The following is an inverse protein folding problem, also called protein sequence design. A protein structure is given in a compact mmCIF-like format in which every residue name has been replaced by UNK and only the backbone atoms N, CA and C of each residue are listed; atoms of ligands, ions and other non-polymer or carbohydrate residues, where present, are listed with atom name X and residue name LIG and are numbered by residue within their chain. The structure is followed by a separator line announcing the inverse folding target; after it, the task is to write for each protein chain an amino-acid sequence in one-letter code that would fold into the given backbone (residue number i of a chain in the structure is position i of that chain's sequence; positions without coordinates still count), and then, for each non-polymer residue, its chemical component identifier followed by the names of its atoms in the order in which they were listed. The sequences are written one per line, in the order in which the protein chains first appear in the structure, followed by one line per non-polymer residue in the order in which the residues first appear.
data_IF_834528264211
#
_entry.id   IF_834528264211
#
_cell.length_a   1.000
_cell.length_b   1.000
_cell.length_c   1.000
_cell.angle_alpha   90.00
_cell.angle_beta   90.00
_cell.angle_gamma   90.00
#
_symmetry.space_group_name_H-M   'P 1'
#
loop_
_entity.id
_entity.type
_entity.pdbx_description
1 polymer ?
#
# COMPACT_ATOMS: atom_id res chain seq x y z
N UNK A 1 -1.63 3.70 47.99
CA UNK A 1 -0.86 2.59 47.20
C UNK A 1 -1.79 3.25 45.12
N UNK A 2 -0.92 4.17 44.75
CA UNK A 2 -2.24 4.37 43.57
C UNK A 2 -2.64 3.90 42.53
N UNK A 3 -3.57 3.74 42.13
CA UNK A 3 -3.96 2.63 40.97
C UNK A 3 -3.41 2.98 39.78
N UNK A 4 -3.06 1.97 38.83
CA UNK A 4 -2.48 2.22 37.51
C UNK A 4 -3.65 2.52 36.64
N UNK A 5 -3.09 3.45 35.94
CA UNK A 5 -3.90 3.89 34.73
C UNK A 5 -4.31 2.96 33.98
N UNK A 6 -5.28 2.94 33.22
CA UNK A 6 -6.09 2.48 31.98
C UNK A 6 -4.87 2.95 30.76
N UNK A 7 -4.27 1.84 29.60
CA UNK A 7 -3.62 2.14 29.08
C UNK A 7 -4.76 1.64 27.92
N UNK A 8 -5.21 2.71 27.34
CA UNK A 8 -6.06 2.17 25.95
C UNK A 8 -5.16 1.66 25.15
N UNK A 9 -5.10 0.31 25.33
CA UNK A 9 -4.47 -0.50 24.12
C UNK A 9 -5.11 -0.74 23.34
N UNK A 10 -5.27 0.20 22.18
CA UNK A 10 -5.77 -0.28 20.49
C UNK A 10 -5.14 -1.45 20.21
N UNK A 11 -5.09 -2.38 20.47
CA UNK A 11 -4.91 -3.82 19.62
C UNK A 11 -4.55 -3.50 18.13
N UNK A 12 -3.54 -3.89 18.02
CA UNK A 12 -2.97 -3.86 16.04
C UNK A 12 -3.98 -4.58 15.32
N UNK A 13 -5.07 -3.87 14.32
CA UNK A 13 -6.15 -4.82 13.97
C UNK A 13 -4.65 -5.43 12.67
N UNK A 14 -4.94 -6.76 12.72
CA UNK A 14 -4.04 -7.78 12.07
C UNK A 14 -4.22 -8.04 10.64
N UNK A 15 -3.38 -6.81 9.75
CA UNK A 15 -3.07 -7.14 8.64
C UNK A 15 -2.08 -7.83 8.49
N UNK A 16 -1.84 -9.18 7.96
CA UNK A 16 -1.15 -9.96 7.89
C UNK A 16 0.29 -9.35 7.16
N UNK A 17 1.03 -10.05 8.00
CA UNK A 17 2.76 -9.20 7.62
C UNK A 17 3.30 -8.59 6.34
N UNK A 18 2.69 -9.58 5.38
CA UNK A 18 3.04 -9.64 4.04
C UNK A 18 1.99 -8.14 3.32
N UNK A 19 1.53 -7.75 3.89
CA UNK A 19 0.82 -6.26 3.58
C UNK A 19 0.97 -5.45 3.90
N UNK A 20 2.34 -4.96 4.95
CA UNK A 20 3.26 -3.96 5.31
C UNK A 20 3.91 -3.13 4.41
N UNK A 21 3.63 -2.28 3.57
CA UNK A 21 4.55 -1.61 2.68
C UNK A 21 5.59 -0.48 3.11
N UNK A 22 5.56 -0.57 4.46
CA UNK A 22 6.13 0.10 5.07
C UNK A 22 7.38 -0.28 6.04
N UNK A 23 8.06 0.27 6.03
CA UNK A 23 9.58 -0.73 6.97
C UNK A 23 9.00 0.10 8.90
N UNK A 24 8.28 -0.67 9.75
CA UNK A 24 8.22 0.09 10.92
C UNK A 24 9.43 0.89 11.44
N UNK A 25 10.54 0.54 11.28
CA UNK A 25 11.74 0.49 11.99
C UNK A 25 12.18 2.20 11.62
N UNK A 26 12.03 2.36 10.55
CA UNK A 26 12.90 3.60 9.52
C UNK A 26 11.16 4.48 8.82
N UNK A 27 10.43 4.11 8.97
CA UNK A 27 9.53 4.94 8.15
C UNK A 27 9.32 4.54 6.62
N UNK A 28 10.06 3.98 6.07
CA UNK A 28 10.33 3.77 5.01
C UNK A 28 9.45 3.40 4.10
N UNK A 29 9.10 3.79 3.11
CA UNK A 29 7.75 2.96 2.51
C UNK A 29 7.97 2.79 0.90
N UNK A 30 7.94 1.48 0.88
CA UNK A 30 8.12 0.71 -0.33
C UNK A 30 7.51 1.01 -1.56
N UNK A 31 7.61 1.14 -2.57
CA UNK A 31 6.87 1.81 -4.03
C UNK A 31 7.71 0.90 -5.04
N UNK A 32 6.55 0.11 -6.33
CA UNK A 32 7.21 -0.45 -7.00
C UNK A 32 7.68 0.58 -7.94
N UNK A 33 9.43 0.67 -8.42
CA UNK A 33 9.79 1.92 -9.75
C UNK A 33 8.99 1.78 -10.70
N UNK A 34 8.40 1.14 -11.20
CA UNK A 34 7.91 0.64 -12.52
C UNK A 34 6.73 -0.50 -12.23
N UNK A 35 5.49 0.04 -13.26
CA UNK A 35 3.87 -0.89 -13.31
C UNK A 35 4.43 -1.88 -13.83
N UNK A 36 4.23 -3.37 -13.36
CA UNK A 36 4.28 -4.48 -13.62
C UNK A 36 3.61 -4.67 -14.96
N UNK A 37 4.18 -5.86 -15.83
CA UNK A 37 3.95 -6.45 -17.10
C UNK A 37 2.39 -6.74 -16.97
N UNK A 38 1.50 -7.05 -16.04
CA UNK A 38 0.44 -7.46 -15.79
C UNK A 38 -0.73 -6.56 -14.71
N UNK A 39 0.09 -5.16 -15.06
CA UNK A 39 -0.18 -4.35 -13.93
C UNK A 39 -1.89 -4.17 -14.60
N UNK A 40 -2.92 -4.22 -12.86
CA UNK A 40 -4.40 -3.86 -12.99
C UNK A 40 -4.38 -2.09 -13.85
N UNK A 41 -3.92 -1.52 -13.72
CA UNK A 41 -3.79 -0.08 -14.76
C UNK A 41 -3.11 -0.06 -15.97
N UNK A 42 -2.83 -1.26 -16.59
CA UNK A 42 -2.59 -1.45 -18.08
C UNK A 42 -3.85 -1.66 -18.79
N UNK A 43 -4.01 -0.97 -19.79
CA UNK A 43 -5.16 -1.47 -20.82
C UNK A 43 -5.25 -3.01 -20.51
N UNK A 44 -6.37 -3.31 -21.03
CA UNK A 44 -6.45 -5.28 -21.59
C UNK A 44 -7.03 -5.90 -20.28
N UNK A 45 -7.12 -5.66 -19.05
CA UNK A 45 -7.35 -6.48 -18.33
C UNK A 45 -6.36 -7.86 -18.36
N UNK A 46 -5.10 -7.16 -18.05
CA UNK A 46 -3.91 -7.98 -18.37
C UNK A 46 -4.06 -9.36 -17.12
N UNK A 47 -4.78 -9.05 -16.08
CA UNK A 47 -5.36 -10.62 -14.79
C UNK A 47 -6.68 -10.76 -14.73
N UNK A 48 -7.57 -10.29 -16.00
CA UNK A 48 -8.47 -11.11 -15.96
C UNK A 48 -9.81 -10.87 -14.81
N UNK A 49 -9.43 -9.39 -14.64
CA UNK A 49 -9.94 -9.36 -12.90
C UNK A 49 -12.04 -9.51 -13.42
N UNK A 50 -12.58 -9.47 -12.80
CA UNK A 50 -13.91 -9.12 -12.66
C UNK A 50 -14.78 -7.64 -12.95
N UNK A 51 -15.25 -7.58 -13.79
CA UNK A 51 -15.87 -6.26 -14.06
C UNK A 51 -15.70 -5.38 -12.29
N UNK A 52 -15.35 -4.20 -12.77
CA UNK A 52 -15.56 -3.03 -11.33
C UNK A 52 -14.80 -3.25 -10.06
N UNK A 53 -13.72 -4.32 -10.23
CA UNK A 53 -13.06 -5.11 -9.39
C UNK A 53 -11.57 -3.89 -8.66
N UNK A 54 -11.28 -3.47 -10.01
CA UNK A 54 -9.98 -2.19 -9.84
C UNK A 54 -10.95 -0.97 -9.46
N UNK A 55 -11.88 -0.55 -9.72
CA UNK A 55 -12.61 0.59 -9.28
C UNK A 55 -13.17 0.23 -7.40
N UNK A 56 -13.34 -0.82 -7.28
CA UNK A 56 -13.67 -1.26 -5.93
C UNK A 56 -12.56 -0.93 -5.06
N UNK A 57 -11.26 -1.41 -5.68
CA UNK A 57 -10.04 -1.98 -4.99
C UNK A 57 -9.85 -0.44 -4.69
N UNK A 58 -9.65 0.68 -5.57
CA UNK A 58 -9.24 2.05 -5.60
C UNK A 58 -10.20 2.84 -4.40
N UNK A 59 -11.59 3.02 -4.83
CA UNK A 59 -12.55 3.27 -3.77
C UNK A 59 -11.89 2.93 -2.42
N UNK A 60 -11.86 1.87 -2.15
CA UNK A 60 -11.39 1.23 -0.46
C UNK A 60 -10.42 1.47 0.02
N UNK A 61 -9.53 1.63 -1.06
CA UNK A 61 -8.06 2.65 -0.54
C UNK A 61 -8.16 3.91 -0.61
N UNK A 62 -9.10 4.91 -1.14
CA UNK A 62 -9.77 5.86 -1.06
C UNK A 62 -9.92 6.48 0.69
N UNK A 63 -11.32 5.36 0.91
CA UNK A 63 -11.66 5.67 2.00
C UNK A 63 -11.16 5.23 3.23
N UNK A 64 -10.38 4.67 3.17
CA UNK A 64 -9.10 3.85 4.48
C UNK A 64 -8.25 5.05 4.37
N UNK A 65 -7.91 5.86 3.62
CA UNK A 65 -6.68 6.89 2.85
C UNK A 65 -5.24 5.48 2.97
N UNK A 66 -5.53 4.33 2.42
CA UNK A 66 -5.03 3.09 2.26
C UNK A 66 -4.14 3.38 1.21
N UNK A 67 -3.34 2.00 0.64
CA UNK A 67 -2.93 1.79 -0.65
C UNK A 67 -3.28 0.33 -1.62
N UNK A 68 -2.83 0.21 -2.77
CA UNK A 68 -3.26 -1.29 -3.38
C UNK A 68 -1.68 -1.81 -3.56
N UNK A 69 -1.46 -2.78 -2.60
CA UNK A 69 0.01 -3.29 -2.60
C UNK A 69 -0.20 -4.06 -4.44
N UNK A 70 1.36 -4.26 -4.80
CA UNK A 70 1.66 -4.73 -6.06
C UNK A 70 1.52 -6.43 -6.18
N UNK A 71 0.54 -6.63 -6.66
CA UNK A 71 0.33 -8.22 -7.00
C UNK A 71 1.94 -8.96 -7.09
N UNK A 72 2.89 -8.53 -7.89
CA UNK A 72 4.33 -9.09 -7.81
C UNK A 72 4.99 -9.20 -6.65
N UNK A 73 4.95 -8.44 -5.60
CA UNK A 73 5.30 -8.08 -4.67
C UNK A 73 4.45 -8.23 -3.22
N UNK A 74 2.70 -8.32 -3.47
CA UNK A 74 1.99 -9.31 -2.56
C UNK A 74 2.79 -10.51 -1.53
N UNK A 75 2.57 -10.69 -0.84
CA UNK A 75 2.85 -12.37 -0.40
C UNK A 75 4.37 -12.36 -0.05
N UNK A 76 5.51 -11.29 -0.10
CA UNK A 76 6.80 -11.56 0.11
C UNK A 76 7.36 -11.02 0.80
N UNK A 77 8.82 -11.08 1.35
CA UNK A 77 9.13 -10.42 2.15
C UNK A 77 9.03 -8.88 2.18
N UNK A 78 9.10 -8.43 1.06
CA UNK A 78 9.11 -7.16 0.77
C UNK A 78 7.70 -6.37 0.19
N UNK A 79 6.59 -6.49 -0.18
CA UNK A 79 5.69 -5.62 -0.56
C UNK A 79 6.03 -4.44 -0.80
N UNK A 80 5.56 -3.67 -1.57
CA UNK A 80 5.59 -2.52 -2.24
C UNK A 80 3.78 -1.92 -2.28
N UNK A 81 4.42 -0.94 -2.50
CA UNK A 81 2.78 -0.03 -3.23
C UNK A 81 3.08 -0.07 -4.82
N UNK A 82 1.64 -0.48 -5.55
CA UNK A 82 1.26 -0.24 -6.55
C UNK A 82 1.64 1.06 -7.40
N UNK A 83 3.09 0.89 -8.46
CA UNK A 83 3.12 2.41 -9.28
C UNK A 83 2.47 2.76 -10.15
N UNK A 84 0.83 1.96 -10.32
CA UNK A 84 0.04 2.30 -11.24
C UNK A 84 -1.06 3.26 -10.58
N UNK A 85 -0.93 2.35 -9.12
CA UNK A 85 -2.02 3.14 -7.82
C UNK A 85 -0.93 4.69 -7.42
N UNK A 86 0.08 4.18 -7.24
CA UNK A 86 0.84 5.94 -6.76
C UNK A 86 0.91 7.23 -7.34
N UNK A 87 0.94 6.43 -9.07
CA UNK A 87 0.93 7.50 -10.31
C UNK A 87 0.22 8.25 -10.75
N UNK A 88 -1.12 7.84 -10.13
CA UNK A 88 -2.73 8.04 -10.50
C UNK A 88 -3.59 8.82 -10.22
N UNK A 89 -3.65 10.45 -10.61
CA UNK A 89 -4.22 11.41 -9.44
C UNK A 89 -5.14 11.07 -8.55
N UNK A 90 -6.20 10.26 -8.73
CA UNK A 90 -7.81 9.94 -8.18
C UNK A 90 -7.09 8.67 -7.31
N UNK A 91 -5.91 8.34 -7.67
CA UNK A 91 -5.73 6.60 -6.67
C UNK A 91 -4.32 6.73 -5.67
N UNK A 92 -3.65 7.54 -6.09
CA UNK A 92 -2.34 7.87 -5.34
C UNK A 92 -2.67 8.46 -4.14
N UNK A 93 -3.90 9.06 -3.67
CA UNK A 93 -4.12 9.55 -1.87
C UNK A 93 -4.24 9.05 -1.05
N UNK A 94 -3.03 7.78 -0.97
CA UNK A 94 -2.68 7.01 0.31
C UNK A 94 -1.74 7.81 1.18
N UNK A 95 -2.02 7.77 2.80
CA UNK A 95 -1.70 8.69 4.03
C UNK A 95 -0.06 8.57 3.35
N UNK A 96 0.11 6.92 3.62
CA UNK A 96 1.80 6.02 3.54
C UNK A 96 2.51 7.11 2.60
N UNK A 97 2.13 7.50 0.91
CA UNK A 97 2.61 8.04 -0.01
C UNK A 97 2.47 9.47 0.34
N UNK A 98 1.84 9.94 0.88
CA UNK A 98 1.80 11.50 0.81
C UNK A 98 2.70 11.88 2.08
N UNK A 99 2.91 11.17 3.05
CA UNK A 99 3.48 11.50 4.36
C UNK A 99 4.89 10.58 4.07
N UNK A 100 5.76 9.64 3.43
CA UNK A 100 7.26 9.39 2.78
C UNK A 100 7.77 10.33 1.87
N UNK A 101 6.38 10.93 0.99
CA UNK A 101 6.96 12.13 0.16
C UNK A 101 7.60 13.14 0.59
N UNK A 102 6.47 13.67 1.62
CA UNK A 102 6.85 14.51 2.56
C UNK A 102 8.42 14.68 3.36
N UNK A 103 8.42 13.60 3.50
CA UNK A 103 9.64 12.89 4.28
C UNK A 103 10.91 12.88 3.55
N UNK A 104 11.12 12.78 2.33
CA UNK A 104 11.89 11.77 1.52
C UNK A 104 12.42 9.88 2.09
N UNK A 105 11.30 10.03 2.48
CA UNK A 105 11.83 8.74 2.38
C UNK A 105 10.93 7.31 2.09
N UNK A 106 10.48 7.55 0.75
CA UNK A 106 9.69 6.70 -0.28
C UNK A 106 11.40 5.91 -1.13
N UNK A 107 10.97 4.69 -0.61
CA UNK A 107 12.15 3.96 -1.95
C UNK A 107 11.33 3.01 -2.80
N UNK A 108 11.84 3.37 -3.95
CA UNK A 108 11.70 2.27 -4.99
C UNK A 108 12.19 1.02 -4.95
N UNK A 109 11.63 -0.13 -5.26
CA UNK A 109 11.80 -1.37 -5.40
C UNK A 109 11.35 -1.62 -6.73
N UNK A 110 12.44 -2.92 -7.61
CA UNK A 110 12.40 -3.50 -8.99
C UNK A 110 10.98 -4.39 -8.47
N UNK A 111 10.23 -4.51 -8.94
CA UNK A 111 9.06 -5.77 -9.04
C UNK A 111 9.58 -6.79 -9.67
N UNK A 112 9.75 -8.09 -9.46
CA UNK A 112 10.15 -9.30 -9.74
C UNK A 112 9.52 -9.81 -10.97
#
# INVERSE_FOLDING_TARGET
MRQPLDEDGVEPEGGEPHDEVADPLTGTVRVCARRCETCIFRPGNLMHLQPGRVAAMVNRARQTEGHVVSHKTLGTETPAICRGFADGPNQGRSLALRLARALGALREISPP
#
